data_IF_993059158367
#
_entry.id   IF_993059158367
#
_cell.length_a   1.000
_cell.length_b   1.000
_cell.length_c   1.000
_cell.angle_alpha   90.00
_cell.angle_beta   90.00
_cell.angle_gamma   90.00
#
_symmetry.space_group_name_H-M   'P 1'
#
loop_
_entity.id
_entity.type
_entity.pdbx_description
1 polymer ?
#
# COMPACT_ATOMS: atom_id res chain seq x y z
N UNK A 1 -6.83 15.53 -10.94
CA UNK A 1 -7.37 15.26 -9.81
C UNK A 1 -7.51 13.69 -9.36
N UNK A 2 -7.14 14.14 -7.65
CA UNK A 2 -6.53 13.43 -7.30
C UNK A 2 -7.55 12.97 -6.24
N UNK A 3 -8.87 12.25 -6.38
CA UNK A 3 -10.09 11.73 -5.63
C UNK A 3 -10.28 10.82 -4.98
N UNK A 4 -9.83 10.40 -4.08
CA UNK A 4 -9.87 8.86 -3.48
C UNK A 4 -8.89 8.25 -2.80
N UNK A 5 -7.76 9.34 -1.90
CA UNK A 5 -7.05 8.35 -1.55
C UNK A 5 -7.40 8.18 0.06
N UNK A 6 -7.94 7.00 0.85
CA UNK A 6 -7.77 6.88 2.31
C UNK A 6 -6.66 7.16 3.20
N UNK A 7 -6.23 6.32 3.98
CA UNK A 7 -5.16 6.45 4.90
C UNK A 7 -3.76 5.58 3.80
N UNK A 8 -2.74 6.07 4.12
CA UNK A 8 -1.39 5.56 3.67
C UNK A 8 -0.66 5.24 4.82
N UNK A 9 -0.39 4.41 4.31
CA UNK A 9 1.01 3.71 5.81
C UNK A 9 2.17 2.91 5.29
N UNK A 10 2.90 3.32 5.46
CA UNK A 10 4.60 2.53 5.19
C UNK A 10 4.65 1.80 6.67
N UNK A 11 5.30 0.65 6.69
CA UNK A 11 5.68 -0.33 8.13
C UNK A 11 6.62 -0.90 7.62
N UNK A 12 7.53 -0.82 9.13
CA UNK A 12 8.66 -1.66 9.27
C UNK A 12 8.28 -2.57 10.30
N UNK A 13 8.35 -3.72 9.75
CA UNK A 13 9.07 -4.62 10.58
C UNK A 13 9.36 -4.75 11.77
N UNK A 14 9.33 -4.95 13.40
CA UNK A 14 10.37 -5.25 14.01
C UNK A 14 10.96 -6.59 14.43
N UNK A 15 10.21 -7.38 14.17
CA UNK A 15 10.67 -8.94 13.42
C UNK A 15 9.73 -9.73 12.85
N UNK A 16 10.56 -10.39 11.65
CA UNK A 16 12.02 -10.24 11.31
C UNK A 16 12.46 -9.14 10.80
N UNK A 17 14.01 -9.01 10.80
CA UNK A 17 14.02 -7.63 10.35
C UNK A 17 14.24 -7.69 9.07
N UNK A 18 13.98 -6.51 8.50
CA UNK A 18 14.06 -6.37 6.91
C UNK A 18 12.99 -6.61 6.08
N UNK A 19 11.99 -6.88 6.69
CA UNK A 19 10.16 -7.24 6.23
C UNK A 19 9.59 -5.63 6.46
N UNK A 20 9.15 -4.98 5.87
CA UNK A 20 8.60 -3.58 5.01
C UNK A 20 7.01 -4.40 4.43
N UNK A 21 6.14 -2.80 4.88
CA UNK A 21 4.37 -2.92 3.73
C UNK A 21 4.39 -1.46 3.47
N UNK A 22 3.25 -1.85 3.12
CA UNK A 22 2.15 -0.69 2.74
C UNK A 22 0.97 -0.92 2.71
N UNK A 23 0.23 -0.27 4.12
CA UNK A 23 -1.19 -0.37 3.97
C UNK A 23 -2.06 0.97 3.59
N UNK A 24 -2.70 0.57 2.80
CA UNK A 24 -3.27 1.69 1.82
C UNK A 24 -5.01 1.89 1.88
N UNK A 25 -5.36 2.38 2.68
CA UNK A 25 -7.08 2.36 2.62
C UNK A 25 -7.51 3.18 1.49
N UNK A 26 -8.76 2.34 1.10
CA UNK A 26 -9.79 3.22 -0.28
C UNK A 26 -11.33 3.39 0.07
N UNK A 27 -12.12 4.51 -0.70
CA UNK A 27 -13.30 4.76 -0.47
C UNK A 27 -14.07 3.96 -1.07
N UNK A 28 -13.39 3.22 -2.26
CA UNK A 28 -14.23 2.51 -3.30
C UNK A 28 -12.89 1.45 -4.28
N UNK A 29 -13.33 0.42 -4.78
CA UNK A 29 -12.32 -0.57 -5.90
C UNK A 29 -11.59 0.83 -7.06
N UNK A 30 -12.61 1.93 -7.64
CA UNK A 30 -11.59 2.50 -8.29
C UNK A 30 -10.69 3.50 -8.27
N UNK A 31 -10.87 3.82 -6.79
CA UNK A 31 -9.75 4.19 -6.10
C UNK A 31 -8.34 3.42 -6.07
N UNK A 32 -8.40 2.52 -5.65
CA UNK A 32 -7.54 0.85 -5.53
C UNK A 32 -7.02 0.78 -6.85
N UNK A 33 -7.91 0.82 -7.61
CA UNK A 33 -7.47 0.63 -9.04
C UNK A 33 -6.57 1.97 -9.55
N UNK A 34 -6.77 3.05 -9.13
CA UNK A 34 -6.31 4.21 -10.06
C UNK A 34 -4.61 4.04 -9.21
N UNK A 35 -4.56 3.73 -7.73
CA UNK A 35 -3.52 3.95 -7.26
C UNK A 35 -2.23 3.02 -7.10
N UNK A 36 -3.07 1.26 -7.81
CA UNK A 36 -1.88 -0.02 -8.19
C UNK A 36 -1.88 0.73 -9.80
N UNK A 37 -2.34 1.55 -10.38
CA UNK A 37 -2.13 2.17 -12.11
C UNK A 37 -1.24 3.70 -11.66
N UNK A 38 -0.70 3.74 -10.42
CA UNK A 38 -0.18 4.89 -10.13
C UNK A 38 0.97 5.14 -10.10
N UNK A 39 1.97 6.46 -9.89
CA UNK A 39 3.20 6.29 -9.98
C UNK A 39 3.79 5.75 -8.94
N UNK A 40 3.19 5.15 -7.94
CA UNK A 40 4.14 4.55 -6.66
C UNK A 40 4.23 3.22 -7.04
N UNK A 41 3.23 2.42 -7.47
CA UNK A 41 3.15 1.13 -8.04
C UNK A 41 4.34 0.88 -9.33
N UNK A 42 4.06 1.80 -10.44
CA UNK A 42 5.34 1.82 -11.29
C UNK A 42 6.41 1.84 -10.65
N UNK A 43 7.02 2.79 -9.84
CA UNK A 43 8.14 3.10 -9.14
C UNK A 43 8.49 1.86 -8.34
N UNK A 44 7.66 1.12 -7.71
CA UNK A 44 8.43 -0.54 -6.77
C UNK A 44 8.51 -1.11 -7.46
N UNK A 45 7.79 -1.39 -9.07
CA UNK A 45 8.26 -2.32 -9.90
C UNK A 45 9.33 -2.57 -10.39
N UNK A 46 9.37 -0.70 -11.07
CA UNK A 46 10.70 -0.36 -11.30
C UNK A 46 12.32 -0.42 -10.55
N UNK A 47 11.80 -1.10 -9.44
CA UNK A 47 12.87 -1.00 -8.64
C UNK A 47 13.19 -2.16 -7.56
N UNK A 48 11.97 -3.39 -7.69
CA UNK A 48 11.76 -4.72 -7.37
C UNK A 48 12.40 -5.28 -7.10
N UNK A 49 13.74 -5.62 -8.34
CA UNK A 49 14.89 -6.20 -8.43
C UNK A 49 15.91 -6.02 -7.90
N UNK A 50 16.32 -4.42 -7.51
CA UNK A 50 16.98 -4.43 -6.56
C UNK A 50 16.81 -4.23 -5.06
N UNK A 51 15.75 -3.83 -5.09
CA UNK A 51 15.11 -3.60 -3.59
C UNK A 51 14.46 -4.68 -2.92
N UNK A 52 13.96 -5.61 -3.28
CA UNK A 52 13.29 -6.65 -3.07
C UNK A 52 13.98 -8.12 -3.19
N UNK A 53 13.84 -8.85 -1.67
CA UNK A 53 14.23 -10.17 -1.73
C UNK A 53 13.81 -10.97 -2.48
N UNK A 54 12.43 -11.08 -2.90
CA UNK A 54 10.95 -11.69 -3.62
C UNK A 54 10.24 -10.54 -4.18
N UNK A 55 9.24 -11.05 -4.85
CA UNK A 55 8.46 -9.83 -5.77
C UNK A 55 7.00 -9.73 -4.19
N UNK A 56 7.17 -8.42 -4.47
CA UNK A 56 5.99 -8.00 -3.76
C UNK A 56 4.67 -8.85 -3.39
N UNK A 57 4.08 -9.46 -2.10
CA UNK A 57 2.81 -9.60 -2.74
C UNK A 57 1.59 -8.39 -2.40
N UNK A 58 0.91 -8.82 -2.84
CA UNK A 58 -0.10 -7.47 -3.33
C UNK A 58 -1.58 -8.59 -2.88
N UNK A 59 -2.06 -8.02 -1.76
CA UNK A 59 -3.37 -8.70 -0.41
C UNK A 59 -4.49 -7.24 -1.43
N UNK A 60 -5.86 -8.07 -1.35
CA UNK A 60 -6.88 -7.25 -1.58
C UNK A 60 -7.65 -7.23 -0.13
N UNK A 61 -7.94 -6.62 0.55
CA UNK A 61 -8.47 -6.97 2.01
C UNK A 61 -9.63 -5.77 1.93
N UNK A 62 -10.82 -6.56 2.75
CA UNK A 62 -12.12 -5.86 3.13
C UNK A 62 -11.54 -4.98 4.71
N UNK A 63 -12.44 -4.04 4.69
CA UNK A 63 -11.88 -3.67 6.26
C UNK A 63 -13.42 -3.41 6.67
N UNK A 64 -13.46 -4.84 7.31
CA UNK A 64 -14.62 -4.97 8.33
C UNK A 64 -14.98 -3.50 8.79
N UNK A 65 -14.02 -3.03 9.80
CA UNK A 65 -13.94 -1.78 10.71
C UNK A 65 -12.80 -1.04 10.83
N UNK A 66 -12.92 0.00 10.77
CA UNK A 66 -11.79 1.15 11.54
C UNK A 66 -11.89 2.01 12.65
N UNK A 67 -11.22 2.33 13.12
CA UNK A 67 -11.04 3.42 14.21
C UNK A 67 -10.33 4.17 13.83
N UNK A 68 -10.28 5.68 13.59
CA UNK A 68 -9.48 6.49 13.77
C UNK A 68 -10.00 8.26 14.19
N UNK A 69 -8.95 8.12 15.16
CA UNK A 69 -9.11 8.99 16.02
C UNK A 69 -8.66 10.53 15.03
N UNK A 70 -9.33 11.36 14.93
CA UNK A 70 -9.39 12.64 14.03
C UNK A 70 -7.93 13.34 14.54
N UNK A 71 -7.17 13.98 13.52
CA UNK A 71 -5.75 14.67 13.98
C UNK A 71 -5.75 15.76 15.00
#
# INVERSE_FOLDING_TARGET
MHTGFGKWFALKYSNPADTFAIFDTFESDEGRGAHLGGPIAAALMENAPTLLHTPPDIGQNDILASRVDPP
#
